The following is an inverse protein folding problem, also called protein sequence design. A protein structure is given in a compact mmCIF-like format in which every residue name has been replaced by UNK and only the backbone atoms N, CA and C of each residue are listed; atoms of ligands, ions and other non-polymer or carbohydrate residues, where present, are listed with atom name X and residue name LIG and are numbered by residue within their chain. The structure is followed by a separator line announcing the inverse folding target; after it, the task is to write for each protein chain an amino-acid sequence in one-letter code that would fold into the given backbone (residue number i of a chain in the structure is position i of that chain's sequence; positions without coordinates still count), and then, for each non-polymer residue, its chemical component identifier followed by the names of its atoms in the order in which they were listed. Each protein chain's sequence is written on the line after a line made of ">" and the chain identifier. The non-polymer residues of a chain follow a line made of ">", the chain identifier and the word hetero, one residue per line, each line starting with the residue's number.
data_IF_834129309772
#
_entry.id   IF_834129309772
#
_cell.length_a   1.000
_cell.length_b   1.000
_cell.length_c   1.000
_cell.angle_alpha   90.00
_cell.angle_beta   90.00
_cell.angle_gamma   90.00
#
_symmetry.space_group_name_H-M   'P 1'
#
loop_
_entity.id
_entity.type
_entity.pdbx_description
1 polymer ?
#
# COMPACT_ATOMS: atom_id res chain seq x y z
N UNK A 1 -2.93 -9.54 -22.60
CA UNK A 1 -1.18 -9.51 -21.73
C UNK A 1 -1.23 -8.07 -21.55
N UNK A 2 -1.79 -7.25 -20.91
CA UNK A 2 -1.16 -5.87 -20.22
C UNK A 2 0.57 -5.93 -19.90
N UNK A 3 1.31 -5.78 -21.17
CA UNK A 3 2.90 -4.90 -20.83
C UNK A 3 2.44 -4.32 -19.64
N UNK A 4 2.76 -4.48 -18.13
CA UNK A 4 2.73 -3.63 -17.03
C UNK A 4 3.75 -2.23 -17.45
N UNK A 5 2.72 -1.35 -18.17
CA UNK A 5 3.29 0.36 -17.99
C UNK A 5 3.74 0.35 -15.81
N UNK A 6 4.62 0.94 -15.65
CA UNK A 6 4.91 1.41 -14.46
C UNK A 6 5.11 2.95 -14.29
N UNK A 7 4.69 3.36 -13.62
CA UNK A 7 5.46 5.25 -13.14
C UNK A 7 6.93 5.11 -12.85
N UNK A 8 8.02 5.69 -13.17
CA UNK A 8 8.83 5.69 -12.31
C UNK A 8 9.32 7.63 -11.62
N UNK A 9 9.63 7.11 -10.69
CA UNK A 9 10.02 8.78 -10.19
C UNK A 9 11.36 8.91 -10.22
N UNK A 10 11.74 9.86 -11.10
CA UNK A 10 13.32 10.31 -10.58
C UNK A 10 13.79 11.24 -10.10
N UNK A 11 14.59 11.44 -8.88
CA UNK A 11 14.55 12.73 -7.93
C UNK A 11 16.34 12.80 -7.67
N UNK A 12 16.87 13.94 -8.54
CA UNK A 12 18.22 14.05 -9.08
C UNK A 12 18.20 15.38 -8.17
N UNK A 13 19.57 14.92 -6.90
CA UNK A 13 20.12 16.29 -6.54
C UNK A 13 21.48 16.21 -6.31
N UNK A 14 22.21 17.62 -6.30
CA UNK A 14 23.27 17.71 -6.11
C UNK A 14 23.73 17.70 -4.85
N UNK A 15 24.52 16.24 -4.07
CA UNK A 15 25.32 16.62 -3.04
C UNK A 15 26.38 16.66 -3.25
N UNK A 16 26.88 18.06 -2.82
CA UNK A 16 28.43 18.32 -2.50
C UNK A 16 28.37 18.06 -1.39
N UNK A 17 28.70 16.66 -0.96
CA UNK A 17 29.49 15.89 0.37
C UNK A 17 30.73 15.95 0.45
N UNK A 18 31.59 16.68 0.36
CA UNK A 18 33.47 16.19 0.95
C UNK A 18 32.96 14.32 1.60
N UNK A 19 33.22 13.56 0.52
CA UNK A 19 33.71 11.71 1.46
C UNK A 19 34.88 12.19 1.99
N UNK A 20 35.75 12.68 3.35
CA UNK A 20 36.95 11.90 3.84
C UNK A 20 36.22 10.73 4.61
N UNK A 21 35.95 9.62 3.65
CA UNK A 21 36.12 8.13 4.80
C UNK A 21 37.61 7.17 4.73
N UNK A 22 38.17 7.23 5.72
CA UNK A 22 38.73 6.54 5.73
C UNK A 22 38.84 5.15 6.11
N UNK A 23 39.63 4.24 5.08
CA UNK A 23 39.27 3.00 4.90
C UNK A 23 40.05 2.60 5.76
N UNK A 24 39.31 1.87 6.73
CA UNK A 24 39.77 0.60 7.94
C UNK A 24 38.56 -0.82 7.25
N UNK A 25 39.38 -1.60 6.60
CA UNK A 25 38.91 -3.03 7.15
C UNK A 25 39.66 -4.21 5.95
N UNK A 26 40.69 -4.53 7.05
CA UNK A 26 40.52 -6.06 6.83
C UNK A 26 39.55 -6.95 6.56
N UNK A 27 39.32 -7.97 5.17
CA UNK A 27 39.36 -8.87 5.71
C UNK A 27 40.10 -9.97 4.09
N UNK A 28 40.19 -11.05 4.34
CA UNK A 28 40.98 -11.21 2.99
C UNK A 28 39.77 -12.37 2.53
N UNK A 29 39.95 -13.09 1.14
CA UNK A 29 40.15 -13.91 0.60
C UNK A 29 41.56 -14.53 -0.24
N UNK A 30 41.01 -15.64 -0.29
CA UNK A 30 42.06 -16.56 -1.36
C UNK A 30 42.28 -16.56 -2.60
N UNK A 31 43.29 -16.50 -3.21
CA UNK A 31 43.83 -16.88 -4.71
C UNK A 31 43.51 -18.06 -5.64
N UNK A 32 42.86 -17.54 -7.21
CA UNK A 32 42.70 -18.75 -7.82
C UNK A 32 43.78 -17.98 -9.17
N UNK A 33 44.56 -18.38 -9.74
CA UNK A 33 45.38 -17.95 -10.63
C UNK A 33 45.01 -17.73 -12.02
N UNK A 34 45.44 -16.92 -12.66
CA UNK A 34 46.23 -16.22 -14.14
C UNK A 34 45.55 -16.89 -15.34
N UNK A 35 45.73 -16.39 -16.74
CA UNK A 35 46.30 -15.26 -17.00
C UNK A 35 46.45 -14.52 -17.64
N UNK A 36 47.17 -13.38 -18.67
CA UNK A 36 46.91 -12.92 -20.05
C UNK A 36 45.61 -11.21 -19.72
N UNK A 37 46.45 -10.24 -18.69
CA UNK A 37 46.69 -8.99 -18.62
C UNK A 37 47.38 -8.61 -18.12
N UNK A 38 48.79 -7.52 -18.98
CA UNK A 38 49.91 -7.05 -18.39
C UNK A 38 50.14 -5.91 -17.13
N UNK A 39 50.83 -5.94 -16.25
CA UNK A 39 50.71 -5.09 -15.28
C UNK A 39 50.90 -3.36 -15.17
N UNK A 40 49.89 -2.85 -14.79
CA UNK A 40 49.59 -1.54 -14.82
C UNK A 40 50.88 -0.87 -14.23
N UNK A 41 51.93 -1.00 -13.99
CA UNK A 41 53.04 -0.04 -13.93
C UNK A 41 53.20 1.09 -14.49
N UNK A 42 53.24 2.60 -14.08
CA UNK A 42 53.32 3.67 -14.61
C UNK A 42 52.12 4.13 -16.00
N UNK A 43 51.33 4.67 -15.61
CA UNK A 43 50.88 5.67 -16.07
C UNK A 43 50.66 6.76 -15.12
N UNK A 44 51.84 7.60 -16.12
CA UNK A 44 52.42 8.86 -14.85
C UNK A 44 50.62 9.55 -15.03
N UNK A 45 50.25 10.08 -13.45
CA UNK A 45 49.37 11.02 -12.71
C UNK A 45 50.14 12.42 -13.79
N UNK A 46 50.02 13.01 -14.73
CA UNK A 46 50.63 14.31 -14.94
C UNK A 46 49.26 15.33 -16.03
N UNK A 47 47.92 14.82 -15.36
CA UNK A 47 46.91 15.65 -16.02
C UNK A 47 46.04 15.75 -14.59
N UNK A 48 46.41 16.59 -13.89
CA UNK A 48 45.55 17.04 -12.49
C UNK A 48 44.32 17.86 -12.86
N UNK A 49 44.33 18.54 -13.94
CA UNK A 49 43.56 19.87 -14.58
C UNK A 49 42.56 19.12 -15.10
N UNK A 50 42.09 18.32 -15.71
CA UNK A 50 40.99 17.56 -16.24
C UNK A 50 39.98 16.73 -15.49
N UNK A 51 40.35 16.65 -14.42
CA UNK A 51 39.07 16.34 -13.22
C UNK A 51 38.09 17.98 -12.52
N UNK A 52 38.88 18.81 -13.03
CA UNK A 52 38.33 20.09 -11.57
C UNK A 52 36.57 20.41 -12.89
N UNK A 53 36.09 19.59 -13.49
CA UNK A 53 34.63 19.69 -14.63
C UNK A 53 33.90 18.47 -13.86
N UNK A 54 34.24 17.26 -13.18
CA UNK A 54 33.36 16.50 -13.20
C UNK A 54 32.60 16.31 -11.31
N UNK A 55 31.37 16.71 -12.12
CA UNK A 55 30.47 16.55 -11.12
C UNK A 55 29.77 15.13 -10.38
N UNK A 56 29.58 14.93 -9.71
CA UNK A 56 28.62 13.84 -9.64
C UNK A 56 27.15 14.26 -8.58
N UNK A 57 26.75 13.76 -9.69
CA UNK A 57 24.99 14.02 -9.76
C UNK A 57 24.20 12.63 -8.99
N UNK A 58 23.77 12.85 -7.64
CA UNK A 58 23.06 11.95 -6.47
C UNK A 58 21.56 11.46 -7.71
N UNK A 59 21.20 10.65 -8.24
CA UNK A 59 20.05 9.97 -8.79
C UNK A 59 19.33 8.91 -7.62
N UNK A 60 18.01 9.19 -7.35
CA UNK A 60 17.42 8.16 -6.68
C UNK A 60 16.13 7.70 -7.52
N UNK A 61 15.94 6.47 -7.65
CA UNK A 61 14.92 5.71 -8.46
C UNK A 61 14.15 5.31 -7.70
N UNK A 62 12.62 5.88 -7.81
CA UNK A 62 11.27 4.95 -6.82
C UNK A 62 9.65 4.83 -8.05
N UNK A 63 10.02 3.22 -7.76
CA UNK A 63 8.63 2.62 -8.83
C UNK A 63 7.62 3.74 -8.14
N UNK A 64 6.67 4.02 -8.84
CA UNK A 64 4.85 4.46 -8.39
C UNK A 64 4.05 3.78 -9.25
N UNK A 65 2.92 3.07 -8.11
CA UNK A 65 1.82 2.88 -8.74
C UNK A 65 1.05 3.78 -9.70
N UNK A 66 0.60 3.35 -10.61
CA UNK A 66 -0.84 4.12 -11.19
C UNK A 66 -1.66 4.68 -10.36
N UNK A 67 -2.78 5.21 -10.52
CA UNK A 67 -3.90 5.85 -10.37
C UNK A 67 -5.25 5.40 -10.71
N UNK A 68 -5.86 4.97 -9.51
CA UNK A 68 -6.99 3.94 -10.23
C UNK A 68 -8.44 4.86 -9.93
N UNK A 69 -8.88 5.51 -11.25
CA UNK A 69 -9.65 6.24 -11.44
C UNK A 69 -11.24 5.57 -11.05
N UNK A 70 -11.31 4.38 -11.32
CA UNK A 70 -12.26 3.50 -10.82
C UNK A 70 -12.65 3.79 -9.25
N UNK A 71 -11.42 3.72 -8.59
CA UNK A 71 -11.62 3.61 -6.83
C UNK A 71 -11.36 5.52 -6.68
N UNK A 72 -10.59 6.10 -6.97
CA UNK A 72 -10.31 7.27 -6.56
C UNK A 72 -11.13 8.39 -7.26
N UNK A 73 -12.40 8.62 -6.83
CA UNK A 73 -12.97 9.79 -7.41
C UNK A 73 -12.42 11.33 -7.68
N UNK A 74 -11.38 11.31 -6.25
CA UNK A 74 -9.59 11.72 -6.52
C UNK A 74 -9.43 12.21 -7.96
N UNK A 75 -9.08 11.50 -9.28
CA UNK A 75 -8.15 11.44 -9.96
C UNK A 75 -8.46 12.52 -11.27
N UNK A 76 -10.56 11.89 -10.79
CA UNK A 76 -11.43 12.41 -11.96
C UNK A 76 -11.82 13.83 -11.59
N UNK A 77 -11.89 14.56 -10.43
CA UNK A 77 -12.31 15.64 -9.87
C UNK A 77 -10.84 16.67 -9.99
N UNK A 78 -9.81 15.93 -9.61
CA UNK A 78 -8.78 17.07 -9.75
C UNK A 78 -8.53 16.86 -11.58
N UNK A 79 -8.78 16.15 -12.20
CA UNK A 79 -8.66 16.73 -14.05
C UNK A 79 -9.59 17.63 -14.43
N UNK A 80 -10.80 17.56 -13.78
CA UNK A 80 -11.83 18.65 -14.07
C UNK A 80 -11.68 19.78 -13.49
N UNK A 81 -11.19 19.91 -12.35
CA UNK A 81 -10.89 20.90 -11.47
C UNK A 81 -9.86 21.93 -12.51
N UNK A 82 -8.24 20.76 -12.25
CA UNK A 82 -7.28 21.43 -12.83
C UNK A 82 -6.93 22.02 -13.94
N UNK A 83 -8.05 20.62 -15.26
CA UNK A 83 -7.45 21.41 -16.95
C UNK A 83 -8.42 22.65 -16.80
N UNK A 84 -9.22 22.82 -16.36
CA UNK A 84 -10.31 24.08 -16.61
C UNK A 84 -9.37 25.43 -15.86
N UNK A 85 -8.19 25.86 -15.29
CA UNK A 85 -7.39 26.67 -15.32
C UNK A 85 -6.23 26.15 -15.57
N UNK A 86 -5.75 25.01 -16.28
CA UNK A 86 -4.17 24.55 -16.93
C UNK A 86 -4.16 25.88 -17.81
N UNK A 87 -2.73 25.49 -17.75
CA UNK A 87 -1.66 26.25 -19.13
C UNK A 87 -1.85 25.27 -20.23
N UNK A 88 -2.59 25.77 -21.29
CA UNK A 88 -2.25 24.65 -22.10
C UNK A 88 -1.79 25.25 -23.49
N UNK A 89 -0.71 25.22 -23.87
CA UNK A 89 0.46 25.00 -25.33
C UNK A 89 0.25 24.17 -25.92
N UNK A 90 -0.27 24.51 -27.14
CA UNK A 90 -0.09 23.49 -28.67
C UNK A 90 1.08 24.14 -29.14
N UNK A 91 1.46 22.87 -29.78
CA UNK A 91 2.56 23.27 -31.23
C UNK A 91 3.69 24.18 -30.64
N UNK A 92 4.40 24.13 -29.93
CA UNK A 92 5.46 24.81 -29.37
C UNK A 92 6.28 24.48 -30.71
N UNK A 93 7.44 25.23 -30.68
CA UNK A 93 8.48 25.41 -31.82
C UNK A 93 9.80 25.29 -31.66
N UNK A 94 9.65 25.36 -30.16
CA UNK A 94 11.14 25.75 -29.48
C UNK A 94 11.79 24.23 -29.37
N UNK A 95 13.17 24.34 -29.68
CA UNK A 95 13.79 23.03 -29.29
C UNK A 95 14.56 23.01 -28.52
N UNK A 96 15.12 23.60 -27.49
CA UNK A 96 15.42 24.12 -26.16
C UNK A 96 14.94 23.55 -25.21
N UNK A 97 15.31 22.84 -23.94
CA UNK A 97 14.86 23.03 -23.13
C UNK A 97 14.73 24.16 -22.36
N UNK A 98 15.32 25.12 -22.06
CA UNK A 98 15.38 26.32 -21.35
C UNK A 98 14.42 27.21 -21.76
N UNK A 99 14.23 27.14 -23.03
CA UNK A 99 13.21 27.78 -23.94
C UNK A 99 11.71 27.56 -24.05
N UNK A 100 11.67 26.36 -24.09
CA UNK A 100 10.59 25.38 -23.72
C UNK A 100 10.15 25.61 -22.21
N UNK A 101 10.95 25.48 -21.08
CA UNK A 101 10.32 26.07 -19.93
C UNK A 101 10.24 27.26 -19.73
N UNK A 102 11.00 27.65 -20.08
CA UNK A 102 10.72 29.48 -20.33
C UNK A 102 9.67 30.05 -20.78
N UNK A 103 9.18 29.61 -21.22
CA UNK A 103 8.01 29.96 -22.16
C UNK A 103 6.37 29.36 -21.67
N UNK A 104 6.54 28.28 -20.91
CA UNK A 104 5.76 27.09 -20.08
C UNK A 104 5.58 28.63 -18.67
N UNK A 105 6.65 28.81 -18.11
CA UNK A 105 6.84 29.20 -16.51
C UNK A 105 5.96 30.99 -17.07
N UNK A 106 6.36 31.58 -18.09
CA UNK A 106 6.02 32.73 -18.50
C UNK A 106 4.53 32.76 -18.63
N UNK A 107 4.18 31.83 -20.06
CA UNK A 107 2.35 31.95 -19.70
C UNK A 107 1.75 31.57 -18.32
N UNK A 108 2.18 30.24 -17.63
CA UNK A 108 1.95 30.53 -16.26
C UNK A 108 1.81 31.61 -15.12
N UNK A 109 3.06 32.02 -15.26
CA UNK A 109 2.92 33.60 -14.19
C UNK A 109 1.60 34.75 -14.56
N UNK A 110 1.73 34.70 -16.33
CA UNK A 110 0.88 35.60 -16.94
C UNK A 110 -0.76 35.52 -16.05
N UNK A 111 -1.03 33.72 -15.90
CA UNK A 111 -1.92 33.81 -16.01
C UNK A 111 -2.53 33.44 -13.99
N UNK A 112 -1.57 33.27 -13.85
CA UNK A 112 -1.58 33.24 -11.44
C UNK A 112 -0.65 33.82 -11.67
N UNK A 113 -0.25 35.32 -10.85
CA UNK A 113 0.54 35.51 -10.25
C UNK A 113 1.48 34.94 -8.77
N UNK A 114 1.30 33.92 -8.59
CA UNK A 114 1.60 33.51 -6.85
C UNK A 114 2.89 32.87 -6.97
N UNK A 115 3.93 32.95 -8.08
CA UNK A 115 5.43 32.42 -7.88
C UNK A 115 6.05 33.24 -9.09
N UNK A 116 7.29 33.74 -8.91
CA UNK A 116 8.34 34.55 -9.40
C UNK A 116 9.05 33.20 -10.81
N UNK A 117 9.41 33.38 -11.76
CA UNK A 117 9.79 32.46 -12.82
C UNK A 117 11.45 31.93 -12.50
N UNK A 118 11.95 32.78 -11.60
CA UNK A 118 13.19 32.29 -11.38
C UNK A 118 13.27 31.23 -9.96
N UNK A 119 11.71 31.51 -8.98
CA UNK A 119 12.06 30.36 -7.81
C UNK A 119 11.43 29.05 -8.77
N UNK A 120 10.21 29.14 -9.93
CA UNK A 120 10.48 27.72 -10.04
C UNK A 120 11.80 27.41 -11.25
N UNK A 121 12.24 28.12 -11.87
CA UNK A 121 13.41 27.47 -12.11
C UNK A 121 14.22 27.03 -11.48
N UNK A 122 14.82 27.44 -10.13
CA UNK A 122 15.98 27.02 -9.28
C UNK A 122 15.13 25.69 -8.66
N UNK A 123 14.15 25.09 -8.46
CA UNK A 123 13.64 23.67 -8.34
C UNK A 123 13.55 23.12 -9.15
N UNK A 124 12.90 23.27 -10.62
CA UNK A 124 13.11 22.35 -11.23
C UNK A 124 14.25 22.05 -12.19
N UNK A 125 15.53 22.85 -12.26
CA UNK A 125 16.60 23.04 -12.56
C UNK A 125 17.46 22.48 -11.06
N UNK A 126 18.71 21.34 -11.56
CA UNK A 126 19.35 21.52 -10.26
C UNK A 126 20.78 22.45 -10.59
N UNK A 127 20.56 22.94 -9.55
CA UNK A 127 21.81 23.99 -9.58
C UNK A 127 23.16 23.80 -9.33
N UNK A 128 24.04 23.98 -10.94
CA UNK A 128 25.61 23.91 -10.62
C UNK A 128 26.29 24.64 -10.99
N UNK A 129 27.43 25.22 -10.77
CA UNK A 129 28.04 26.72 -10.85
C UNK A 129 28.64 26.76 -12.59
N UNK A 130 28.07 27.16 -13.07
CA UNK A 130 28.52 26.78 -14.93
C UNK A 130 27.70 26.53 -15.79
N UNK A 131 26.60 27.11 -15.74
CA UNK A 131 25.56 27.36 -17.02
C UNK A 131 25.41 26.43 -18.26
N UNK A 132 26.19 24.61 -18.02
CA UNK A 132 26.37 24.12 -19.34
C UNK A 132 25.16 23.08 -19.55
N UNK A 133 24.76 22.49 -17.90
CA UNK A 133 23.73 21.55 -18.24
C UNK A 133 22.32 21.69 -17.43
N UNK A 134 21.55 21.87 -17.83
CA UNK A 134 20.41 21.91 -16.97
C UNK A 134 19.28 20.59 -17.20
N UNK A 135 19.80 19.88 -15.58
CA UNK A 135 19.17 18.41 -15.51
C UNK A 135 17.77 18.56 -14.80
N UNK A 136 16.23 17.99 -15.35
CA UNK A 136 15.19 18.39 -14.23
C UNK A 136 15.37 17.38 -12.79
N UNK A 137 15.35 18.36 -12.15
CA UNK A 137 15.16 17.40 -10.23
C UNK A 137 14.19 16.56 -10.11
N UNK A 138 12.92 16.60 -10.26
CA UNK A 138 11.96 15.35 -9.63
C UNK A 138 11.11 15.82 -11.39
N UNK A 139 11.14 14.13 -11.82
CA UNK A 139 10.63 14.02 -12.50
C UNK A 139 9.63 12.29 -12.28
N UNK A 140 8.87 12.39 -13.40
CA UNK A 140 7.75 11.09 -13.66
C UNK A 140 7.94 10.63 -15.00
N UNK A 141 8.28 9.58 -15.84
CA UNK A 141 8.05 9.00 -16.72
C UNK A 141 7.37 7.74 -16.53
N UNK A 142 6.61 6.96 -17.36
CA UNK A 142 6.70 5.17 -17.87
C UNK A 142 7.56 4.76 -18.15
N UNK A 143 8.10 3.56 -17.36
CA UNK A 143 8.73 2.54 -17.74
C UNK A 143 7.72 1.10 -17.94
N UNK A 144 8.78 0.67 -19.50
CA UNK A 144 8.21 -1.07 -20.52
C UNK A 144 9.69 -1.62 -19.64
N UNK A 145 8.97 -2.99 -19.17
CA UNK A 145 9.91 -3.60 -19.00
C UNK A 145 9.80 -5.12 -20.46
N UNK A 146 10.96 -4.61 -20.88
CA UNK A 146 11.26 -5.87 -22.04
C UNK A 146 12.04 -6.75 -21.84
N UNK A 147 11.78 -8.28 -21.71
CA UNK A 147 12.29 -9.44 -21.61
C UNK A 147 11.90 -9.87 -20.36
N UNK A 148 12.24 -11.30 -20.73
CA UNK A 148 12.04 -12.87 -19.96
C UNK A 148 13.31 -13.17 -19.74
N UNK A 149 14.15 -12.60 -19.62
CA UNK A 149 16.01 -12.81 -18.55
C UNK A 149 16.53 -11.67 -18.61
N UNK A 150 16.75 -10.89 -17.63
CA UNK A 150 17.63 -10.06 -17.33
C UNK A 150 17.22 -8.31 -16.93
N UNK A 151 15.86 -8.41 -16.82
CA UNK A 151 15.05 -7.02 -16.09
C UNK A 151 15.57 -5.77 -16.40
N UNK A 152 16.16 -5.41 -17.97
CA UNK A 152 16.15 -4.21 -18.22
C UNK A 152 14.99 -3.46 -18.48
N UNK A 153 15.12 -1.90 -17.88
CA UNK A 153 13.47 -1.20 -18.08
C UNK A 153 13.97 0.02 -19.24
N UNK A 154 12.84 0.06 -20.00
CA UNK A 154 12.97 0.92 -21.01
C UNK A 154 11.84 2.01 -20.61
N UNK A 155 12.68 3.39 -20.84
CA UNK A 155 11.66 4.33 -20.80
C UNK A 155 10.81 5.07 -21.60
N UNK A 156 9.62 5.14 -21.64
CA UNK A 156 8.66 5.96 -22.26
C UNK A 156 8.91 7.38 -22.79
N UNK A 157 9.62 7.62 -23.83
CA UNK A 157 10.04 8.81 -24.44
C UNK A 157 9.35 9.67 -24.90
N UNK A 158 8.24 9.61 -25.11
CA UNK A 158 7.29 10.48 -25.88
C UNK A 158 6.71 11.53 -24.76
N UNK A 159 6.78 11.76 -23.62
CA UNK A 159 5.95 12.42 -22.33
C UNK A 159 7.13 12.15 -21.50
N UNK A 160 7.13 13.53 -20.44
CA UNK A 160 7.40 13.77 -19.50
C UNK A 160 6.82 14.63 -18.82
N UNK A 161 6.77 14.36 -17.12
CA UNK A 161 6.04 15.10 -16.19
C UNK A 161 6.98 15.90 -15.24
N UNK A 162 7.34 17.09 -15.23
CA UNK A 162 8.24 17.59 -13.71
C UNK A 162 7.24 17.98 -12.78
N UNK A 163 7.81 17.73 -11.84
CA UNK A 163 7.18 18.02 -10.55
C UNK A 163 8.04 18.99 -9.73
N UNK A 164 7.12 19.80 -9.34
CA UNK A 164 8.01 21.35 -8.75
C UNK A 164 7.08 21.66 -7.44
N UNK A 165 7.51 21.63 -5.86
CA UNK A 165 7.17 21.98 -4.48
C UNK A 165 7.57 23.32 -4.04
N UNK A 166 6.80 24.63 -3.79
CA UNK A 166 6.95 25.46 -3.60
C UNK A 166 6.18 26.22 -2.13
N UNK A 167 7.01 26.88 -1.57
CA UNK A 167 6.46 27.12 -0.74
C UNK A 167 5.29 28.75 -0.67
N UNK A 168 5.77 29.23 -1.84
CA UNK A 168 5.17 30.64 -1.97
C UNK A 168 3.59 30.18 -2.41
N UNK A 169 3.43 29.10 -3.27
CA UNK A 169 2.06 28.48 -3.61
C UNK A 169 0.87 28.17 -2.96
N UNK A 170 0.40 28.66 -3.19
CA UNK A 170 -1.36 28.41 -2.51
C UNK A 170 -2.33 27.24 -3.17
N UNK A 171 -2.03 26.70 -4.38
CA UNK A 171 -2.75 26.22 -5.19
C UNK A 171 -2.56 25.36 -6.02
N UNK A 172 -2.57 23.98 -6.44
CA UNK A 172 -1.93 23.32 -8.07
C UNK A 172 -2.32 23.92 -9.09
N UNK A 173 -0.77 23.90 -9.80
CA UNK A 173 -0.87 24.68 -11.10
C UNK A 173 -0.40 23.81 -11.93
N UNK A 174 -1.18 23.44 -13.05
CA UNK A 174 -0.64 22.50 -13.66
C UNK A 174 -0.30 23.29 -15.27
N UNK A 175 0.60 23.07 -16.09
CA UNK A 175 0.51 23.22 -17.14
C UNK A 175 0.90 21.79 -18.05
N UNK A 176 0.47 21.91 -19.52
CA UNK A 176 0.98 20.90 -20.30
C UNK A 176 1.14 21.41 -21.92
N UNK A 177 2.82 21.45 -22.49
CA UNK A 177 2.75 21.43 -23.59
C UNK A 177 3.06 20.17 -24.91
N UNK A 178 2.57 20.80 -25.92
CA UNK A 178 2.55 19.83 -26.85
C UNK A 178 3.63 20.11 -27.76
N UNK A 179 4.61 19.89 -27.80
CA UNK A 179 5.64 20.19 -28.99
C UNK A 179 4.93 20.24 -30.57
N UNK A 180 5.54 20.76 -31.46
CA UNK A 180 5.17 20.68 -32.91
C UNK A 180 5.85 19.63 -33.57
N UNK A 181 7.35 19.28 -33.25
CA UNK A 181 8.02 18.19 -33.75
C UNK A 181 8.22 17.55 -32.34
N UNK A 182 8.99 16.33 -32.35
CA UNK A 182 9.61 15.58 -31.49
C UNK A 182 10.90 15.99 -30.94
N UNK A 183 11.31 16.53 -30.07
CA UNK A 183 12.49 16.87 -29.89
C UNK A 183 13.64 15.95 -28.88
N UNK A 184 14.57 15.54 -29.25
CA UNK A 184 15.78 14.91 -28.39
C UNK A 184 16.01 15.84 -27.14
N UNK A 185 15.63 16.32 -26.08
CA UNK A 185 15.89 16.63 -24.69
C UNK A 185 16.66 15.88 -23.60
N UNK A 186 17.41 14.71 -23.85
CA UNK A 186 18.05 13.95 -23.22
C UNK A 186 18.36 12.49 -23.31
N UNK A 187 18.64 11.75 -22.74
CA UNK A 187 18.81 10.56 -22.26
C UNK A 187 17.83 9.43 -22.00
N UNK A 188 16.33 10.29 -21.60
CA UNK A 188 15.41 9.18 -21.17
C UNK A 188 14.49 10.47 -21.96
N UNK A 189 14.70 10.78 -23.17
CA UNK A 189 14.17 12.22 -23.23
C UNK A 189 14.26 12.27 -24.75
N UNK A 190 13.98 11.15 -25.57
CA UNK A 190 15.14 11.30 -27.09
C UNK A 190 13.54 11.54 -27.93
N UNK A 191 12.32 11.36 -28.15
CA UNK A 191 11.29 12.00 -28.87
C UNK A 191 10.24 12.45 -28.09
N UNK A 192 10.54 13.24 -27.01
CA UNK A 192 9.86 13.74 -26.12
C UNK A 192 8.81 14.71 -27.19
N UNK A 193 7.51 14.69 -26.46
CA UNK A 193 6.27 15.04 -27.44
C UNK A 193 5.56 16.23 -26.60
N UNK A 194 4.90 15.51 -25.61
CA UNK A 194 4.40 16.16 -24.17
C UNK A 194 5.27 16.68 -23.24
N UNK A 195 5.21 17.70 -22.73
CA UNK A 195 5.71 18.39 -21.59
C UNK A 195 4.98 18.19 -20.31
N UNK A 196 4.53 17.81 -19.04
CA UNK A 196 3.27 18.24 -18.02
C UNK A 196 4.36 18.86 -17.07
N UNK A 197 3.76 20.16 -16.66
CA UNK A 197 4.70 20.60 -15.37
C UNK A 197 3.71 20.91 -14.26
N UNK A 198 3.95 20.63 -13.30
CA UNK A 198 2.99 20.32 -11.89
C UNK A 198 3.73 21.31 -10.66
N UNK A 199 3.16 22.36 -10.25
CA UNK A 199 3.41 22.92 -9.04
C UNK A 199 2.37 22.76 -8.32
N UNK A 200 2.92 22.70 -6.94
CA UNK A 200 2.04 22.68 -5.81
C UNK A 200 2.83 23.20 -4.37
N UNK A 201 1.91 23.45 -3.82
CA UNK A 201 2.65 23.91 -2.30
C UNK A 201 3.16 22.62 -1.58
N UNK A 202 4.40 23.16 -0.97
CA UNK A 202 5.40 22.41 -0.15
C UNK A 202 4.63 22.14 0.97
N UNK A 203 3.72 22.59 1.45
CA UNK A 203 2.65 21.90 2.97
C UNK A 203 1.30 21.53 2.04
N UNK A 204 1.24 20.51 1.37
CA UNK A 204 -0.36 20.10 0.95
C UNK A 204 -0.56 19.20 2.00
N UNK A 205 -1.99 18.92 2.20
CA UNK A 205 -2.71 17.82 3.39
C UNK A 205 -2.94 16.52 2.63
N UNK A 206 -2.30 15.75 3.10
CA UNK A 206 -2.85 14.34 2.65
C UNK A 206 -2.49 14.11 1.05
N UNK A 207 -3.81 13.81 0.55
CA UNK A 207 -4.37 13.28 -0.81
C UNK A 207 -4.22 14.47 -1.70
N UNK A 208 -3.70 15.32 -1.74
CA UNK A 208 -3.54 16.70 -2.65
C UNK A 208 -1.85 16.78 -2.94
N UNK A 209 -0.96 16.24 -2.50
CA UNK A 209 0.35 16.18 -2.63
C UNK A 209 0.85 16.65 -4.31
N UNK A 210 1.69 17.41 -4.52
CA UNK A 210 2.40 17.37 -5.63
C UNK A 210 2.56 16.22 -6.43
N UNK A 211 2.56 15.06 -5.91
CA UNK A 211 3.15 13.67 -6.50
C UNK A 211 1.56 13.06 -7.08
N UNK A 212 0.79 13.24 -5.83
CA UNK A 212 -0.58 12.78 -6.27
C UNK A 212 -1.30 13.19 -7.46
N UNK A 213 -0.67 14.10 -7.95
CA UNK A 213 -2.02 14.89 -9.16
C UNK A 213 -0.74 14.89 -10.36
N UNK A 214 0.77 14.85 -10.15
CA UNK A 214 1.28 14.33 -11.18
C UNK A 214 1.35 12.51 -11.26
N UNK A 215 0.74 11.99 -10.47
CA UNK A 215 0.47 10.45 -10.91
C UNK A 215 -1.04 10.57 -11.85
N UNK A 216 -1.94 11.06 -11.30
CA UNK A 216 -3.11 11.60 -12.03
C UNK A 216 -2.90 12.04 -13.72
N UNK A 217 -2.24 12.88 -13.48
CA UNK A 217 -1.82 12.90 -15.47
C UNK A 217 -0.99 12.08 -15.95
N UNK A 218 0.03 12.02 -14.96
CA UNK A 218 0.89 10.33 -15.58
C UNK A 218 0.07 9.39 -16.01
N UNK A 219 -0.52 8.85 -15.31
CA UNK A 219 -1.48 7.67 -15.68
C UNK A 219 -2.14 7.61 -17.12
N UNK A 220 -2.90 8.89 -17.64
CA UNK A 220 -3.67 9.26 -18.69
C UNK A 220 -3.00 9.52 -19.87
N UNK A 221 -1.16 10.08 -19.51
CA UNK A 221 -0.07 10.02 -20.24
C UNK A 221 0.25 8.64 -20.74
N UNK A 222 0.48 7.61 -19.54
CA UNK A 222 1.00 6.80 -19.95
C UNK A 222 0.09 5.52 -20.81
N UNK A 223 -1.12 6.29 -21.22
CA UNK A 223 -1.55 4.93 -22.35
C UNK A 223 -1.60 6.01 -23.69
N UNK A 224 -0.87 4.80 -24.66
CA UNK A 224 -0.63 5.03 -26.00
C UNK A 224 -1.93 5.98 -27.03
N UNK A 225 -3.24 5.37 -26.56
CA UNK A 225 -3.91 5.65 -27.45
C UNK A 225 -4.75 6.87 -27.06
N UNK A 226 -4.75 6.97 -25.95
CA UNK A 226 -4.90 9.07 -25.46
C UNK A 226 -3.92 9.69 -25.75
N UNK A 227 -2.86 9.36 -26.27
CA UNK A 227 -1.81 10.63 -26.65
C UNK A 227 -1.77 10.72 -27.95
N UNK A 228 -1.84 9.37 -28.76
CA UNK A 228 -2.26 9.69 -30.03
C UNK A 228 -3.71 11.00 -30.66
N UNK A 229 -4.79 10.54 -29.79
CA UNK A 229 -5.97 11.61 -29.87
C UNK A 229 -5.35 13.12 -29.38
N UNK A 230 -4.58 12.76 -28.41
CA UNK A 230 -4.10 14.58 -28.14
C UNK A 230 -3.37 15.38 -28.92
N UNK A 231 -2.60 14.44 -30.10
CA UNK A 231 -1.75 14.54 -30.87
C UNK A 231 -2.65 14.97 -32.51
N UNK A 232 -3.71 14.54 -32.15
CA UNK A 232 -4.98 14.89 -33.51
C UNK A 232 -5.34 16.57 -33.22
N UNK A 233 -5.56 16.43 -31.79
CA UNK A 233 -6.17 17.80 -31.42
C UNK A 233 -5.67 18.88 -32.23
N UNK A 234 -6.58 19.83 -32.70
CA UNK A 234 -6.34 21.31 -33.35
C UNK A 234 -7.34 22.08 -32.44
N UNK A 235 -7.62 22.30 -31.53
CA UNK A 235 -7.74 23.52 -30.86
C UNK A 235 -7.35 23.13 -28.96
N UNK A 236 -6.93 23.89 -28.31
CA UNK A 236 -7.04 23.92 -27.04
C UNK A 236 -8.43 23.24 -25.96
N UNK A 237 -9.39 24.18 -26.60
CA UNK A 237 -10.76 23.24 -26.38
C UNK A 237 -11.25 21.40 -26.35
N UNK A 238 -10.65 21.37 -27.76
CA UNK A 238 -10.48 20.12 -28.12
C UNK A 238 -9.85 19.07 -27.24
N UNK A 239 -8.33 20.09 -27.21
CA UNK A 239 -7.70 18.68 -26.30
C UNK A 239 -7.71 18.60 -25.12
N UNK A 240 -8.73 19.54 -24.08
CA UNK A 240 -9.44 19.87 -22.76
C UNK A 240 -10.47 18.87 -22.92
N UNK A 241 -10.98 18.76 -23.76
CA UNK A 241 -12.61 18.10 -23.98
C UNK A 241 -11.72 16.22 -24.39
N UNK A 242 -10.99 16.31 -24.79
CA UNK A 242 -10.65 15.07 -25.34
C UNK A 242 -9.46 14.51 -23.92
N UNK A 243 -8.75 14.94 -23.03
CA UNK A 243 -8.56 14.55 -21.76
C UNK A 243 -9.61 14.28 -20.22
N UNK A 244 -10.79 15.33 -20.71
CA UNK A 244 -11.62 15.08 -20.04
C UNK A 244 -12.92 13.79 -19.95
N UNK A 245 -12.70 13.40 -21.94
CA UNK A 245 -13.89 12.22 -21.79
C UNK A 245 -12.45 11.02 -20.94
N UNK A 246 -11.07 10.90 -21.58
CA UNK A 246 -10.04 9.93 -21.80
C UNK A 246 -10.09 9.82 -20.02
N UNK A 247 -10.30 10.66 -19.12
CA UNK A 247 -10.27 10.50 -17.83
C UNK A 247 -11.79 9.70 -17.59
N UNK A 248 -12.63 9.94 -17.91
CA UNK A 248 -14.20 9.84 -17.73
C UNK A 248 -14.01 8.03 -18.39
N UNK A 249 -13.45 7.79 -19.47
CA UNK A 249 -13.47 6.42 -20.07
C UNK A 249 -12.40 5.23 -19.23
N UNK A 250 -11.65 5.90 -18.56
CA UNK A 250 -10.25 5.21 -18.49
C UNK A 250 -10.97 4.62 -16.90
N UNK A 251 -12.00 5.43 -16.08
CA UNK A 251 -12.69 5.21 -14.87
C UNK A 251 -13.59 4.46 -14.74
N UNK A 252 -14.48 4.18 -15.65
CA UNK A 252 -15.72 3.19 -16.30
C UNK A 252 -14.90 1.85 -16.76
N UNK A 253 -13.92 2.09 -17.30
CA UNK A 253 -13.16 0.79 -17.65
C UNK A 253 -12.79 0.13 -16.51
N UNK A 254 -12.16 0.87 -15.73
CA UNK A 254 -11.42 0.12 -14.44
C UNK A 254 -12.90 -0.29 -13.46
N UNK A 255 -13.55 0.55 -12.96
CA UNK A 255 -15.00 0.23 -12.39
C UNK A 255 -15.51 -1.14 -12.80
N UNK A 256 -15.49 -0.99 -14.51
CA UNK A 256 -16.24 -2.36 -14.80
C UNK A 256 -15.28 -3.91 -14.97
N UNK A 257 -14.25 -3.64 -15.18
CA UNK A 257 -13.33 -4.89 -14.94
C UNK A 257 -13.41 -4.60 -13.15
N UNK A 258 -13.03 -3.98 -12.15
CA UNK A 258 -13.35 -4.39 -10.55
C UNK A 258 -14.50 -5.40 -10.48
N UNK A 259 -15.58 -4.92 -11.09
CA UNK A 259 -16.68 -6.02 -11.02
C UNK A 259 -16.71 -7.07 -11.75
N UNK A 260 -16.03 -7.42 -12.98
CA UNK A 260 -15.99 -8.09 -13.56
C UNK A 260 -15.16 -9.11 -12.37
N UNK A 261 -13.90 -8.57 -12.13
CA UNK A 261 -13.32 -9.64 -10.82
C UNK A 261 -13.98 -10.43 -9.50
N UNK A 262 -14.41 -9.01 -9.26
CA UNK A 262 -15.14 -9.46 -8.25
C UNK A 262 -16.38 -10.55 -8.31
N UNK A 263 -17.30 -10.56 -9.83
CA UNK A 263 -18.15 -11.84 -9.64
C UNK A 263 -17.60 -13.00 -10.44
N UNK A 264 -16.79 -12.67 -10.74
CA UNK A 264 -15.68 -14.00 -11.36
C UNK A 264 -14.96 -14.58 -9.94
N UNK A 265 -14.44 -14.04 -8.75
CA UNK A 265 -14.17 -14.38 -7.78
C UNK A 265 -15.34 -15.06 -6.61
N UNK A 266 -16.63 -14.33 -6.83
CA UNK A 266 -18.03 -14.85 -6.54
C UNK A 266 -18.34 -16.29 -6.84
N UNK A 267 -18.14 -16.31 -8.33
CA UNK A 267 -18.53 -17.37 -9.08
C UNK A 267 -17.11 -18.76 -8.99
N UNK A 268 -16.30 -18.38 -8.63
CA UNK A 268 -14.89 -19.34 -8.66
C UNK A 268 -15.51 -19.53 -6.59
N UNK A 269 -15.68 -18.62 -5.95
CA UNK A 269 -16.09 -19.26 -4.70
C UNK A 269 -16.89 -20.09 -4.91
N UNK A 270 -17.99 -19.37 -5.29
CA UNK A 270 -19.56 -20.67 -5.22
C UNK A 270 -19.03 -21.72 -6.44
N UNK A 271 -18.68 -21.78 -6.91
CA UNK A 271 -18.22 -23.13 -7.93
C UNK A 271 -17.36 -24.04 -6.63
N UNK A 272 -16.06 -23.43 -6.16
CA UNK A 272 -15.30 -23.97 -4.61
C UNK A 272 -16.60 -24.70 -3.33
N UNK A 273 -17.61 -23.74 -3.27
CA UNK A 273 -18.39 -24.06 -2.21
C UNK A 273 -19.83 -25.05 -3.01
N UNK A 274 -20.19 -24.62 -3.89
CA UNK A 274 -20.96 -25.85 -4.15
C UNK A 274 -20.77 -26.68 -5.62
N UNK A 275 -19.67 -27.00 -6.47
CA UNK A 275 -19.14 -27.36 -7.75
C UNK A 275 -18.86 -28.92 -7.33
N UNK A 276 -19.23 -29.79 -7.89
CA UNK A 276 -18.97 -31.13 -8.36
C UNK A 276 -18.31 -31.47 -8.22
N UNK A 277 -16.84 -31.16 -7.86
CA UNK A 277 -15.71 -31.45 -7.65
C UNK A 277 -15.23 -32.53 -6.69
N UNK A 278 -15.56 -33.52 -6.72
CA UNK A 278 -14.90 -34.99 -5.58
C UNK A 278 -14.95 -34.81 -4.03
N UNK A 279 -16.15 -34.10 -3.74
CA UNK A 279 -16.28 -34.11 -1.89
C UNK A 279 -15.91 -35.28 -1.48
N UNK A 280 -14.58 -35.00 -1.35
CA UNK A 280 -14.40 -35.88 0.05
C UNK A 280 -13.69 -35.52 1.35
N UNK A 281 -14.48 -36.02 2.24
CA UNK A 281 -14.46 -35.39 3.86
C UNK A 281 -13.17 -35.24 4.21
N UNK A 282 -13.06 -34.09 4.96
CA UNK A 282 -11.85 -33.56 5.28
C UNK A 282 -10.79 -32.85 4.67
N UNK A 283 -10.97 -32.87 3.33
CA UNK A 283 -9.62 -32.46 2.40
C UNK A 283 -9.60 -30.98 2.34
N UNK A 284 -10.63 -29.81 2.85
CA UNK A 284 -10.07 -28.71 3.03
C UNK A 284 -9.20 -28.42 4.91
N UNK A 285 -9.16 -29.60 5.59
CA UNK A 285 -8.31 -29.16 6.76
C UNK A 285 -6.99 -30.63 6.41
N UNK A 286 -7.09 -31.34 5.49
CA UNK A 286 -5.74 -31.43 5.41
C UNK A 286 -4.90 -30.38 4.31
N UNK A 287 -5.39 -29.70 3.34
CA UNK A 287 -5.01 -28.54 3.02
C UNK A 287 -4.31 -27.56 3.58
N UNK A 288 -5.32 -27.46 4.77
CA UNK A 288 -4.93 -25.87 5.61
C UNK A 288 -3.65 -26.75 6.69
N UNK A 289 -4.03 -27.49 6.91
CA UNK A 289 -2.89 -28.35 7.64
C UNK A 289 -1.14 -28.43 6.87
N UNK A 290 -1.52 -28.61 5.81
CA UNK A 290 -0.39 -28.92 4.94
C UNK A 290 0.47 -27.77 4.38
N UNK A 291 -0.59 -26.24 4.20
CA UNK A 291 -0.44 -24.75 4.01
C UNK A 291 0.24 -24.09 5.74
N UNK A 292 -0.43 -24.72 6.56
CA UNK A 292 0.44 -24.25 7.93
C UNK A 292 1.61 -25.06 8.65
N UNK A 293 1.92 -26.40 8.19
CA UNK A 293 2.99 -27.30 8.30
C UNK A 293 4.10 -26.17 8.07
N UNK A 294 4.07 -25.53 6.70
CA UNK A 294 5.31 -24.79 6.35
C UNK A 294 5.98 -23.60 6.69
N UNK A 295 4.78 -22.99 7.35
CA UNK A 295 5.04 -21.54 8.35
C UNK A 295 5.51 -21.69 9.97
N UNK A 296 5.09 -23.07 10.48
CA UNK A 296 4.97 -23.15 11.87
C UNK A 296 6.53 -23.30 12.44
N UNK A 297 7.18 -24.00 11.81
CA UNK A 297 8.73 -23.66 12.45
C UNK A 297 9.14 -22.40 11.94
N UNK A 298 9.00 -21.55 11.05
CA UNK A 298 9.34 -19.87 11.52
C UNK A 298 8.55 -19.40 11.65
N UNK A 299 7.50 -18.95 12.65
CA UNK A 299 6.80 -18.45 13.53
C UNK A 299 7.47 -18.61 14.41
N UNK A 300 7.96 -19.38 15.30
CA UNK A 300 8.99 -19.12 16.31
C UNK A 300 10.21 -18.72 16.26
N UNK A 301 11.10 -18.69 14.49
CA UNK A 301 12.29 -17.96 14.41
C UNK A 301 12.00 -16.45 14.40
N UNK A 302 10.76 -16.54 13.96
CA UNK A 302 10.65 -14.90 13.31
C UNK A 302 10.25 -14.14 14.83
N UNK A 303 9.99 -14.77 16.04
CA UNK A 303 9.78 -14.20 17.28
C UNK A 303 10.88 -13.63 17.60
N UNK A 304 12.24 -14.34 17.44
CA UNK A 304 13.47 -14.16 18.06
C UNK A 304 14.52 -13.10 17.19
N UNK A 305 14.52 -13.47 15.68
CA UNK A 305 14.92 -12.98 15.08
C UNK A 305 14.78 -11.56 14.17
N UNK A 306 15.29 -10.66 14.75
CA UNK A 306 14.85 -9.00 14.20
C UNK A 306 15.20 -8.10 15.07
N UNK A 307 15.51 -6.47 13.97
CA UNK A 307 16.13 -5.94 15.29
C UNK A 307 15.23 -5.46 16.32
N UNK A 308 15.31 -5.04 17.22
CA UNK A 308 13.99 -4.68 18.76
C UNK A 308 12.92 -5.99 18.61
N UNK A 309 12.88 -7.09 17.96
CA UNK A 309 11.99 -7.82 17.99
C UNK A 309 11.70 -8.52 18.93
N UNK A 310 12.76 -8.61 19.86
CA UNK A 310 12.68 -9.40 21.00
C UNK A 310 12.18 -8.40 22.20
N UNK A 311 12.20 -6.66 21.75
CA UNK A 311 11.48 -5.87 22.89
C UNK A 311 10.15 -5.74 22.64
N UNK A 312 9.81 -6.01 21.18
CA UNK A 312 8.38 -5.94 20.76
C UNK A 312 7.40 -6.71 21.44
N UNK A 313 7.99 -8.20 21.41
CA UNK A 313 7.28 -9.21 21.80
C UNK A 313 7.38 -9.21 23.50
N UNK A 314 7.97 -9.29 23.75
CA UNK A 314 8.10 -8.47 25.37
C UNK A 314 6.78 -7.71 25.77
N UNK A 315 6.98 -6.29 24.91
CA UNK A 315 5.94 -5.14 25.53
C UNK A 315 4.81 -5.77 25.11
N UNK A 316 4.56 -6.91 23.69
CA UNK A 316 3.05 -7.61 23.74
C UNK A 316 2.54 -8.56 24.50
N UNK A 317 3.58 -9.43 24.91
CA UNK A 317 3.38 -10.07 26.02
C UNK A 317 2.61 -9.37 26.94
N UNK A 318 3.30 -8.21 27.57
CA UNK A 318 3.01 -7.83 29.16
C UNK A 318 1.34 -7.35 28.78
N UNK A 319 1.33 -6.45 27.79
CA UNK A 319 -0.02 -5.43 27.27
C UNK A 319 -1.23 -6.71 27.10
N UNK A 320 -0.69 -7.95 26.18
CA UNK A 320 -1.62 -9.09 26.06
C UNK A 320 -2.50 -9.44 27.68
N UNK A 321 -1.17 -9.88 28.13
CA UNK A 321 -1.55 -10.27 29.73
C UNK A 321 -2.96 -9.44 30.06
N UNK A 322 -2.45 -8.46 30.57
CA UNK A 322 -3.81 -7.45 30.90
C UNK A 322 -5.08 -7.07 30.69
N UNK A 323 -4.78 -7.21 29.13
CA UNK A 323 -5.46 -7.24 28.26
C UNK A 323 -6.77 -7.99 28.29
N UNK A 324 -6.21 -9.26 28.56
CA UNK A 324 -7.13 -10.56 28.15
C UNK A 324 -7.50 -11.34 29.57
N UNK A 325 -6.55 -10.88 30.45
CA UNK A 325 -6.75 -10.84 31.87
C UNK A 325 -8.29 -10.60 32.96
N UNK A 326 -8.30 -8.85 32.67
CA UNK A 326 -9.29 -8.15 33.25
C UNK A 326 -10.67 -8.89 32.48
N UNK A 327 -11.13 -8.78 31.17
CA UNK A 327 -12.24 -9.34 30.76
C UNK A 327 -12.81 -10.57 30.81
N UNK A 328 -11.27 -11.33 31.41
CA UNK A 328 -11.24 -12.93 31.62
C UNK A 328 -12.15 -12.68 33.03
N UNK A 329 -11.72 -12.29 34.16
CA UNK A 329 -12.06 -12.15 35.69
C UNK A 329 -13.62 -11.52 35.38
N UNK A 330 -13.98 -10.39 34.74
CA UNK A 330 -15.07 -9.92 34.80
C UNK A 330 -16.25 -10.52 33.96
N UNK A 331 -15.92 -11.27 33.10
CA UNK A 331 -16.67 -12.76 32.90
C UNK A 331 -16.68 -14.09 33.99
N UNK A 332 -16.11 -13.68 34.83
CA UNK A 332 -15.86 -15.24 35.54
C UNK A 332 -16.50 -14.78 36.62
N UNK A 333 -16.81 -13.31 37.04
CA UNK A 333 -17.32 -13.19 38.13
C UNK A 333 -19.42 -13.42 37.49
N UNK A 334 -19.52 -12.66 36.17
CA UNK A 334 -20.78 -12.95 35.47
C UNK A 334 -21.04 -14.60 35.62
N UNK A 335 -20.13 -15.28 35.15
CA UNK A 335 -20.50 -16.86 34.94
C UNK A 335 -20.96 -17.79 36.81
N UNK A 336 -19.81 -17.16 37.77
CA UNK A 336 -20.04 -17.51 39.01
C UNK A 336 -21.59 -16.78 39.39
N UNK A 337 -22.39 -15.84 39.22
CA UNK A 337 -23.03 -15.53 39.40
C UNK A 337 -24.50 -15.91 38.99
N UNK A 338 -24.01 -15.94 37.46
CA UNK A 338 -25.38 -17.02 36.65
C UNK A 338 -25.58 -18.54 37.06
N UNK A 339 -24.24 -19.15 37.76
CA UNK A 339 -24.20 -20.27 37.82
C UNK A 339 -24.68 -21.03 39.38
N UNK A 340 -24.64 -20.08 40.27
CA UNK A 340 -24.98 -20.28 41.29
C UNK A 340 -23.40 -20.98 42.29
N UNK A 341 -22.12 -19.98 41.52
CA UNK A 341 -21.31 -20.77 41.93
C UNK A 341 -20.62 -21.90 41.17
N UNK A 342 -20.61 -22.30 40.62
CA UNK A 342 -20.86 -23.16 39.77
C UNK A 342 -19.20 -23.33 39.15
N UNK A 343 -19.45 -22.46 38.03
CA UNK A 343 -18.14 -21.87 37.19
C UNK A 343 -17.77 -20.42 37.66
N UNK A 344 -16.89 -20.72 38.93
CA UNK A 344 -16.30 -19.40 39.76
C UNK A 344 -15.39 -18.88 38.54
N UNK A 345 -14.33 -17.60 39.15
CA UNK A 345 -13.37 -17.05 38.13
C UNK A 345 -12.21 -18.30 38.07
N UNK A 346 -11.67 -18.43 38.89
CA UNK A 346 -10.46 -19.84 39.25
C UNK A 346 -10.92 -20.41 38.44
N UNK A 347 -12.02 -21.37 37.85
CA UNK A 347 -12.20 -21.94 36.96
C UNK A 347 -12.39 -21.85 35.51
N UNK A 348 -12.80 -20.45 35.32
CA UNK A 348 -12.74 -19.55 33.89
C UNK A 348 -11.91 -19.50 33.62
N UNK A 349 -10.84 -18.50 34.50
CA UNK A 349 -9.16 -18.11 34.37
C UNK A 349 -8.47 -19.86 33.63
N UNK A 350 -8.71 -20.36 34.87
CA UNK A 350 -7.67 -22.05 34.10
C UNK A 350 -8.43 -22.77 32.58
N UNK A 351 -9.63 -22.53 32.75
CA UNK A 351 -10.31 -23.35 31.40
C UNK A 351 -9.90 -22.18 30.37
N UNK A 352 -9.53 -20.78 30.31
CA UNK A 352 -9.21 -19.82 28.88
C UNK A 352 -7.13 -20.37 28.86
N UNK A 353 -6.94 -20.69 30.03
CA UNK A 353 -5.52 -20.65 29.67
C UNK A 353 -5.12 -21.88 29.34
N UNK A 354 -5.87 -23.20 29.75
CA UNK A 354 -5.39 -24.26 29.02
C UNK A 354 -5.98 -24.22 27.59
N UNK A 355 -7.06 -23.64 26.84
CA UNK A 355 -7.72 -23.20 25.92
C UNK A 355 -6.79 -22.78 24.65
N UNK A 356 -6.11 -21.50 25.89
CA UNK A 356 -5.04 -20.46 24.61
C UNK A 356 -3.69 -21.09 24.43
N UNK A 357 -3.27 -22.06 25.38
CA UNK A 357 -2.06 -22.79 24.98
C UNK A 357 -2.52 -24.15 24.03
N UNK A 358 -3.49 -24.85 24.20
CA UNK A 358 -3.92 -25.92 23.27
C UNK A 358 -3.69 -24.86 21.86
N UNK A 359 -4.50 -23.85 21.46
CA UNK A 359 -5.06 -22.94 20.31
C UNK A 359 -3.97 -22.23 19.60
N UNK A 360 -2.65 -21.73 20.76
CA UNK A 360 -1.22 -21.33 20.27
C UNK A 360 -0.41 -22.20 19.66
N UNK A 361 -0.79 -23.95 19.86
CA UNK A 361 -0.09 -24.95 19.56
C UNK A 361 -0.53 -25.26 18.28
N UNK A 362 -1.59 -25.43 18.42
CA UNK A 362 -2.28 -26.15 17.31
C UNK A 362 -3.32 -25.67 16.15
N UNK A 363 -3.58 -24.35 16.58
CA UNK A 363 -4.67 -23.31 15.73
C UNK A 363 -3.55 -23.06 14.38
N UNK A 364 -4.71 -22.84 13.03
CA UNK A 364 -4.22 -22.47 12.40
C UNK A 364 -3.82 -21.25 11.97
N UNK A 365 -4.30 -19.94 13.14
CA UNK A 365 -4.19 -18.67 12.96
C UNK A 365 -3.55 -18.15 14.17
N UNK A 366 -2.41 -17.84 14.84
CA UNK A 366 -1.62 -18.04 16.20
C UNK A 366 -2.02 -16.56 16.42
N UNK A 367 -2.33 -15.59 15.89
CA UNK A 367 -2.56 -14.09 16.06
C UNK A 367 -3.76 -14.30 16.60
N UNK A 368 -4.87 -14.99 16.62
CA UNK A 368 -5.83 -15.19 17.24
C UNK A 368 -6.27 -15.11 18.89
N UNK A 369 -7.00 -14.36 19.61
CA UNK A 369 -6.86 -14.42 21.19
C UNK A 369 -8.04 -15.36 21.66
N UNK A 370 -8.22 -15.90 22.19
CA UNK A 370 -9.27 -16.95 22.93
C UNK A 370 -9.65 -15.97 23.95
N UNK A 371 -10.79 -15.65 23.96
CA UNK A 371 -11.47 -15.17 24.98
C UNK A 371 -13.26 -14.91 25.18
N UNK A 372 -13.48 -15.31 26.17
CA UNK A 372 -15.00 -15.57 26.70
C UNK A 372 -15.72 -14.31 26.58
N UNK A 373 -16.86 -14.60 25.66
CA UNK A 373 -17.65 -13.18 25.31
C UNK A 373 -18.86 -13.60 26.11
N UNK A 374 -19.57 -12.43 26.05
CA UNK A 374 -21.26 -11.75 26.49
C UNK A 374 -21.50 -13.06 26.05
N UNK A 375 -21.89 -13.70 24.70
CA UNK A 375 -23.27 -14.43 24.43
C UNK A 375 -22.85 -16.12 25.24
N UNK A 376 -21.68 -16.47 25.18
CA UNK A 376 -21.16 -17.55 25.72
C UNK A 376 -21.71 -17.49 27.39
N UNK A 377 -21.73 -16.38 27.77
CA UNK A 377 -22.46 -16.51 29.48
C UNK A 377 -23.52 -16.42 29.96
N UNK A 378 -24.43 -15.73 28.39
CA UNK A 378 -25.41 -16.01 28.56
C UNK A 378 -26.35 -17.87 28.47
N UNK A 379 -25.67 -17.90 27.79
CA UNK A 379 -25.94 -19.39 26.73
C UNK A 379 -25.42 -20.37 28.42
N UNK A 380 -23.85 -20.23 28.73
CA UNK A 380 -24.14 -21.10 30.00
C UNK A 380 -25.24 -20.73 31.30
N UNK A 381 -25.75 -19.95 31.43
CA UNK A 381 -26.90 -19.49 32.48
C UNK A 381 -27.94 -19.68 31.85
N UNK A 382 -28.29 -19.87 30.48
CA UNK A 382 -29.55 -21.07 30.00
C UNK A 382 -29.27 -22.25 30.51
N UNK A 383 -27.87 -22.87 30.11
CA UNK A 383 -28.02 -24.73 30.64
C UNK A 383 -27.94 -24.65 32.06
N UNK A 384 -27.03 -23.62 32.60
CA UNK A 384 -27.89 -24.11 34.09
C UNK A 384 -28.92 -23.89 34.59
N UNK A 385 -30.15 -22.68 33.96
CA UNK A 385 -31.41 -22.86 34.38
C UNK A 385 -31.89 -24.12 33.85
N UNK A 386 -31.76 -24.69 32.58
CA UNK A 386 -32.25 -26.15 32.29
C UNK A 386 -32.33 -27.08 33.16
N UNK A 387 -30.65 -27.24 33.90
CA UNK A 387 -30.57 -28.01 34.68
C UNK A 387 -31.18 -28.11 35.96
N UNK A 388 -31.21 -27.14 36.47
CA UNK A 388 -32.61 -27.14 37.92
C UNK A 388 -33.57 -27.52 37.71
N UNK A 389 -34.28 -27.14 36.47
CA UNK A 389 -36.06 -26.91 35.81
C UNK A 389 -36.03 -28.64 35.81
N UNK A 390 -34.78 -29.54 35.37
CA UNK A 390 -34.98 -30.81 34.77
C UNK A 390 -34.80 -31.67 36.17
N UNK A 391 -33.96 -31.01 37.02
CA UNK A 391 -33.07 -32.00 38.15
C UNK A 391 -32.18 -32.04 37.37
N UNK A 392 -31.23 -31.95 36.90
CA UNK A 392 -30.27 -32.59 36.43
C UNK A 392 -28.59 -32.28 36.97
N UNK A 393 -27.90 -33.12 37.11
CA UNK A 393 -26.26 -32.17 37.08
C UNK A 393 -25.97 -31.29 35.96
N UNK A 394 -25.59 -29.95 36.72
CA UNK A 394 -24.93 -29.01 35.75
C UNK A 394 -23.53 -29.49 34.60
N UNK A 395 -22.79 -30.24 35.49
CA UNK A 395 -21.37 -30.14 35.22
C UNK A 395 -21.95 -31.73 33.83
N UNK A 396 -22.89 -32.67 34.25
CA UNK A 396 -23.14 -33.68 33.51
C UNK A 396 -23.56 -33.13 32.26
N UNK A 397 -24.67 -32.39 31.96
CA UNK A 397 -25.19 -31.83 31.48
C UNK A 397 -24.44 -30.73 29.86
N UNK A 398 -23.52 -29.39 31.32
CA UNK A 398 -22.68 -28.90 30.53
C UNK A 398 -21.64 -29.92 29.45
N UNK A 399 -21.32 -30.79 30.14
CA UNK A 399 -20.59 -32.04 28.94
C UNK A 399 -21.08 -32.07 28.14
N UNK A 400 -22.34 -32.84 28.28
CA UNK A 400 -23.11 -33.46 27.07
C UNK A 400 -23.55 -32.19 25.83
N UNK A 401 -23.24 -30.88 26.60
CA UNK A 401 -23.99 -30.14 25.25
C UNK A 401 -22.30 -30.19 24.59
N UNK A 402 -21.27 -29.93 25.47
CA UNK A 402 -20.22 -29.76 24.85
C UNK A 402 -19.61 -30.82 23.54
N UNK A 403 -19.85 -32.05 24.31
CA UNK A 403 -19.85 -33.37 23.03
C UNK A 403 -20.62 -33.07 21.79
N UNK A 404 -21.81 -32.68 21.96
CA UNK A 404 -22.40 -32.69 20.93
C UNK A 404 -22.22 -31.40 19.75
N UNK A 405 -21.84 -29.75 20.97
CA UNK A 405 -21.05 -29.18 19.97
C UNK A 405 -19.78 -29.65 19.37
N UNK A 406 -19.07 -30.68 20.02
CA UNK A 406 -17.47 -31.14 18.99
C UNK A 406 -18.29 -32.04 18.35
N UNK A 407 -19.09 -32.53 18.04
CA UNK A 407 -19.98 -33.28 17.08
C UNK A 407 -19.66 -32.54 16.06
N UNK A 408 -20.66 -31.39 16.19
CA UNK A 408 -20.99 -30.70 14.90
C UNK A 408 -19.82 -29.75 14.52
N UNK A 409 -18.93 -29.70 15.16
CA UNK A 409 -17.85 -29.06 14.58
C UNK A 409 -16.82 -29.90 13.80
N UNK A 410 -16.54 -31.55 13.86
CA UNK A 410 -16.05 -32.37 13.34
C UNK A 410 -16.75 -32.22 12.04
N UNK A 411 -18.06 -32.95 11.82
CA UNK A 411 -19.12 -32.79 10.55
C UNK A 411 -18.77 -31.74 10.09
N UNK A 412 -18.98 -30.33 10.41
CA UNK A 412 -18.86 -28.81 9.76
C UNK A 412 -17.50 -28.89 9.31
N UNK A 413 -16.47 -29.42 9.72
CA UNK A 413 -15.02 -29.37 8.74
C UNK A 413 -14.95 -30.52 8.11
N UNK A 414 -15.54 -31.63 8.45
CA UNK A 414 -15.49 -33.10 7.07
C UNK A 414 -16.34 -32.43 6.04
N UNK A 415 -17.51 -31.23 5.75
CA UNK A 415 -18.18 -30.51 5.36
C UNK A 415 -17.49 -29.50 4.26
N UNK A 416 -16.37 -29.18 4.90
CA UNK A 416 -16.11 -27.88 4.59
C UNK A 416 -16.73 -26.57 4.51
N UNK A 417 -17.69 -26.67 5.57
CA UNK A 417 -18.74 -25.19 5.93
C UNK A 417 -18.10 -24.05 6.03
N UNK A 418 -16.93 -24.09 6.35
CA UNK A 418 -15.99 -22.71 6.39
C UNK A 418 -15.79 -21.91 5.22
N UNK A 419 -16.37 -22.78 4.03
CA UNK A 419 -16.20 -21.84 2.59
C UNK A 419 -17.41 -21.10 2.52
N UNK A 420 -18.34 -20.74 3.55
CA UNK A 420 -19.38 -20.63 3.22
C UNK A 420 -18.90 -19.05 3.48
N UNK A 421 -17.75 -18.45 4.64
CA UNK A 421 -17.19 -17.49 5.23
C UNK A 421 -16.57 -16.55 3.91
N UNK A 422 -16.37 -17.22 2.52
CA UNK A 422 -15.83 -16.48 1.40
C UNK A 422 -17.14 -15.83 0.41
N UNK A 423 -18.38 -16.13 0.90
CA UNK A 423 -19.44 -15.21 0.59
C UNK A 423 -19.88 -14.38 1.93
N UNK A 424 -18.83 -13.83 2.59
CA UNK A 424 -19.41 -12.61 3.60
C UNK A 424 -18.66 -11.49 2.96
N UNK A 425 -19.24 -10.40 2.33
CA UNK A 425 -19.01 -9.37 1.92
C UNK A 425 -17.80 -8.52 2.84
N UNK A 426 -16.88 -7.87 2.28
CA UNK A 426 -16.48 -7.35 3.07
C UNK A 426 -17.11 -5.94 3.90
N UNK A 427 -18.18 -5.73 3.72
CA UNK A 427 -18.99 -4.79 4.43
C UNK A 427 -19.43 -5.30 5.48
N UNK A 428 -20.20 -6.45 5.32
CA UNK A 428 -20.77 -7.39 6.30
C UNK A 428 -19.35 -7.46 7.80
N UNK A 429 -18.28 -7.53 7.07
CA UNK A 429 -17.32 -7.56 8.55
C UNK A 429 -17.35 -6.32 9.22
N UNK A 430 -17.12 -5.24 8.20
CA UNK A 430 -16.94 -3.89 8.67
C UNK A 430 -18.50 -3.62 9.91
N UNK A 431 -19.76 -4.06 9.02
CA UNK A 431 -20.80 -4.02 10.12
C UNK A 431 -20.46 -4.76 11.47
N UNK A 432 -19.93 -5.83 11.20
CA UNK A 432 -19.75 -6.15 12.48
C UNK A 432 -18.76 -6.35 13.17
N UNK A 433 -17.73 -5.81 12.70
CA UNK A 433 -16.81 -5.13 13.72
C UNK A 433 -17.27 -4.05 14.24
N UNK A 434 -17.99 -3.25 13.63
CA UNK A 434 -18.58 -2.01 14.28
C UNK A 434 -19.59 -1.91 15.10
N UNK A 435 -20.46 -3.22 15.18
CA UNK A 435 -21.23 -3.96 16.31
C UNK A 435 -20.71 -4.38 17.47
N UNK A 436 -19.64 -5.22 17.11
CA UNK A 436 -18.80 -5.41 18.44
C UNK A 436 -18.39 -3.95 19.11
N UNK A 437 -17.50 -3.41 18.55
CA UNK A 437 -16.92 -1.96 19.27
C UNK A 437 -17.99 -1.08 20.04
N UNK A 438 -18.87 -1.14 19.70
CA UNK A 438 -19.98 -0.23 20.04
C UNK A 438 -20.72 -1.53 21.48
N UNK A 439 -20.62 -1.98 21.38
CA UNK A 439 -21.30 -3.14 22.37
C UNK A 439 -20.25 -2.97 23.43
N UNK A 440 -18.92 -3.18 23.32
CA UNK A 440 -18.04 -3.12 24.23
C UNK A 440 -17.81 -1.37 24.40
N UNK A 441 -18.05 -0.38 24.04
CA UNK A 441 -17.76 1.26 24.47
C UNK A 441 -18.79 1.41 25.69
N UNK A 442 -20.45 0.28 24.97
CA UNK A 442 -21.12 0.76 25.82
C UNK A 442 -21.39 0.08 27.09
N UNK A 443 -20.83 -1.38 27.30
CA UNK A 443 -20.43 -1.97 28.50
C UNK A 443 -19.06 -0.99 29.26
N UNK A 444 -18.30 -0.72 28.72
CA UNK A 444 -17.30 0.44 29.51
C UNK A 444 -17.86 1.71 29.89
N UNK A 445 -18.83 2.25 29.26
CA UNK A 445 -19.11 3.23 29.96
C UNK A 445 -20.09 3.04 30.96
N UNK A 446 -21.17 2.39 30.88
CA UNK A 446 -21.67 0.91 32.04
C UNK A 446 -20.87 0.83 33.61
N UNK A 447 -19.93 0.13 32.99
CA UNK A 447 -18.52 -0.47 33.89
C UNK A 447 -18.37 0.97 35.11
N UNK A 448 -17.96 1.81 34.50
CA UNK A 448 -17.59 3.15 34.83
C UNK A 448 -18.94 4.11 35.67
N UNK A 449 -20.13 4.31 35.01
CA UNK A 449 -21.46 4.73 35.73
C UNK A 449 -21.82 3.85 37.23
N UNK A 450 -22.14 2.33 37.06
CA UNK A 450 -21.94 1.57 38.24
C UNK A 450 -21.06 1.97 39.33
N UNK A 451 -19.58 1.58 38.72
CA UNK A 451 -18.55 2.14 40.09
C UNK A 451 -18.77 3.12 40.33
N UNK A 452 -19.28 4.33 39.70
CA UNK A 452 -19.30 5.97 40.30
C UNK A 452 -20.43 5.86 41.51
N UNK A 453 -21.53 4.93 40.72
CA UNK A 453 -22.88 5.52 42.03
C UNK A 453 -22.64 4.55 42.92
N UNK A 454 -21.53 3.55 43.65
CA UNK A 454 -21.11 2.94 44.10
C UNK A 454 -20.12 3.49 45.34
N UNK A 455 -19.80 4.76 44.82
CA UNK A 455 -19.10 5.26 45.89
C UNK A 455 -19.29 6.69 46.36
#
# INVERSE_FOLDING_TARGET
>A
SQLGSLLQLNNTNNNSGTLFGGIDDTLGYDTMDCADTPPIDTMSWSNIDEFDNVTLMYSKHEKIPMKDFGSEIRATMDIDHLLNKAVLLLDLQETSLEEIFAKIIHEMDIQEPEFTSEQVRSVLFTQDAGNQFHILSRTVQSICTTGTVGGTFDYDQTWICALCMLSTVQHRHVAIARLSHPTNLGRTMQDLRFIIIVIAPSRAKGTKTALETTRTFATLFADMDIRQRLVMAHSVEAFRATLLEAAKELALEQSQWRERKSSIHLSQAKEQVFGLGKFFPFRGLIEDFKMRKKHYISDYLDGLRGHRTMQKMFSSIIFLYFACLLPAIAFGVLNDDNTGGRINVRKGILAQAIGGVFFAAFGGQPMIILLTTVPLAIYIKVIYRISESLGYDFFAMYACVGLWCQFFLVIYAATELCSLMKLATRSAEEMFSLFIAIAFAVESVRAIHTSTVFK
#
